data_IF_315156686163
#
_entry.id   IF_315156686163
#
_cell.length_a   1.000
_cell.length_b   1.000
_cell.length_c   1.000
_cell.angle_alpha   90.00
_cell.angle_beta   90.00
_cell.angle_gamma   90.00
#
_symmetry.space_group_name_H-M   'P 1'
#
loop_
_entity.id
_entity.type
_entity.pdbx_description
1 polymer ?
#
# COMPACT_ATOMS: atom_id res chain seq x y z
N UNK A 1 14.78 2.27 12.11
CA UNK A 1 13.94 2.62 11.06
C UNK A 1 13.22 0.96 10.83
N UNK A 2 12.32 1.50 10.07
CA UNK A 2 11.17 0.22 9.94
C UNK A 2 11.04 0.27 8.56
N UNK A 3 11.04 -1.34 8.35
CA UNK A 3 11.32 -1.98 6.67
C UNK A 3 9.67 -1.97 6.64
N UNK A 4 9.00 -1.37 5.50
CA UNK A 4 7.48 -1.55 5.24
C UNK A 4 7.53 -2.36 3.54
N UNK A 5 6.53 -3.31 3.51
CA UNK A 5 6.64 -3.51 2.08
C UNK A 5 5.04 -3.54 1.90
N UNK A 6 4.86 -2.91 0.30
CA UNK A 6 3.61 -2.58 0.03
C UNK A 6 3.32 -2.72 -1.80
N UNK A 7 2.02 -2.85 -1.71
CA UNK A 7 2.01 -3.95 -2.79
C UNK A 7 1.14 -2.46 -3.75
N UNK A 8 1.54 -2.74 -4.90
CA UNK A 8 0.43 -1.76 -6.03
C UNK A 8 -0.14 -2.88 -6.93
N UNK A 9 -1.31 -3.05 -6.56
CA UNK A 9 -2.66 -4.33 -6.96
C UNK A 9 -3.38 -3.35 -7.76
N UNK A 10 -3.36 -3.71 -9.03
CA UNK A 10 -4.40 -3.05 -10.23
C UNK A 10 -5.15 -4.12 -10.85
N UNK A 11 -6.30 -3.71 -11.31
CA UNK A 11 -7.13 -4.35 -11.42
C UNK A 11 -7.96 -3.38 -12.84
N UNK A 12 -8.59 -3.93 -14.03
CA UNK A 12 -9.30 -3.16 -14.66
C UNK A 12 -8.81 -1.04 -14.38
N UNK A 13 -7.39 -0.96 -14.51
CA UNK A 13 -7.35 0.21 -14.82
C UNK A 13 -7.35 0.76 -12.97
N UNK A 14 -7.64 0.19 -12.29
CA UNK A 14 -7.79 0.71 -11.28
C UNK A 14 -6.22 -0.20 -10.04
N UNK A 15 -6.46 1.45 -9.19
CA UNK A 15 -5.65 1.01 -8.06
C UNK A 15 -6.26 0.50 -6.78
N UNK A 16 -5.80 -0.88 -5.79
CA UNK A 16 -6.39 -0.66 -4.65
C UNK A 16 -5.65 0.47 -3.56
N UNK A 17 -6.68 0.25 -2.80
CA UNK A 17 -6.44 1.92 -1.82
C UNK A 17 -7.29 1.14 -0.75
N UNK A 18 -6.08 1.55 0.51
CA UNK A 18 -6.88 0.64 2.03
C UNK A 18 -7.23 2.24 2.60
N UNK A 19 -8.52 2.59 3.55
CA UNK A 19 -8.05 3.47 4.62
C UNK A 19 -7.77 3.08 6.07
N UNK A 20 -6.77 3.44 6.40
CA UNK A 20 -6.39 3.29 7.71
C UNK A 20 -7.83 3.64 8.84
N UNK A 21 -7.76 3.00 9.99
CA UNK A 21 -8.29 3.13 10.82
C UNK A 21 -7.56 4.54 11.86
N UNK A 22 -8.47 5.15 12.32
CA UNK A 22 -8.32 6.42 13.13
C UNK A 22 -7.44 5.69 14.58
N UNK A 23 -6.53 6.00 14.58
CA UNK A 23 -5.72 5.34 15.98
C UNK A 23 -4.88 6.73 16.56
N UNK A 24 -4.79 7.10 18.12
CA UNK A 24 -4.16 8.64 18.20
C UNK A 24 -2.75 8.12 18.15
N UNK A 25 -1.74 8.88 18.05
CA UNK A 25 -0.11 8.80 17.35
C UNK A 25 -0.09 8.53 16.14
N UNK A 26 -0.83 8.16 15.43
CA UNK A 26 -0.74 7.50 13.97
C UNK A 26 -0.74 9.20 12.89
N UNK A 27 0.16 9.27 12.40
CA UNK A 27 0.08 10.52 11.41
C UNK A 27 -0.51 10.12 10.16
N UNK A 28 -1.09 8.80 10.04
CA UNK A 28 -1.75 8.61 8.93
C UNK A 28 -3.04 7.83 9.14
N UNK A 29 -3.84 7.77 10.46
CA UNK A 29 -4.88 7.71 10.78
C UNK A 29 -6.29 8.20 9.92
N UNK A 30 -6.91 7.49 9.49
CA UNK A 30 -8.10 7.74 7.94
C UNK A 30 -7.48 8.35 7.07
N UNK A 31 -6.35 8.37 6.82
CA UNK A 31 -5.80 8.15 5.15
C UNK A 31 -5.57 6.66 4.69
N UNK A 32 -5.73 7.20 3.07
CA UNK A 32 -5.82 6.03 2.41
C UNK A 32 -4.30 5.33 2.20
N UNK A 33 -3.35 4.24 1.73
CA UNK A 33 -2.50 3.64 1.27
C UNK A 33 -2.79 2.33 0.70
N UNK A 34 -1.05 2.52 0.24
CA UNK A 34 -1.28 0.93 -0.41
C UNK A 34 -1.23 -0.24 0.28
N UNK A 35 -1.96 -1.56 0.42
CA UNK A 35 -1.61 -2.35 1.34
C UNK A 35 -0.30 -2.83 1.33
N UNK A 36 -0.17 -3.47 2.92
CA UNK A 36 1.27 -4.16 3.08
C UNK A 36 1.05 -3.76 4.67
N UNK A 37 2.39 -4.35 4.73
CA UNK A 37 2.60 -4.00 6.51
C UNK A 37 4.44 -4.20 6.90
N UNK A 38 4.57 -4.27 8.01
CA UNK A 38 6.14 -4.27 8.95
C UNK A 38 6.16 -5.41 8.39
N UNK A 39 7.94 -5.79 8.13
CA UNK A 39 8.69 -6.99 7.93
C UNK A 39 9.11 -7.15 8.88
N UNK A 40 8.80 -8.19 9.36
CA UNK A 40 9.38 -9.41 10.48
C UNK A 40 10.87 -9.67 10.69
N UNK A 41 11.30 -10.13 11.40
CA UNK A 41 13.00 -10.33 11.59
C UNK A 41 12.91 -11.80 10.53
N UNK A 42 13.75 -11.80 9.77
CA UNK A 42 13.97 -13.12 9.14
C UNK A 42 13.63 -13.85 8.25
N UNK A 43 12.34 -12.57 7.78
CA UNK A 43 11.53 -12.31 6.73
C UNK A 43 12.00 -11.77 5.01
N UNK A 44 11.98 -11.99 4.21
CA UNK A 44 12.08 -11.64 3.26
C UNK A 44 11.52 -9.72 2.64
N UNK A 45 11.47 -9.07 2.05
CA UNK A 45 10.88 -8.05 1.72
C UNK A 45 9.42 -8.65 1.01
N UNK A 46 9.46 -9.93 -0.13
CA UNK A 46 8.32 -10.32 -0.66
C UNK A 46 7.32 -11.51 0.01
N UNK A 47 8.52 -12.20 1.26
CA UNK A 47 7.36 -12.75 1.73
C UNK A 47 6.84 -11.83 2.84
N UNK A 48 7.15 -10.95 3.45
CA UNK A 48 6.27 -10.19 4.50
C UNK A 48 5.14 -9.65 3.21
N UNK A 49 5.58 -9.13 2.25
CA UNK A 49 3.94 -8.53 1.00
C UNK A 49 3.04 -9.76 1.46
N UNK A 50 3.47 -11.00 0.92
CA UNK A 50 2.62 -11.97 0.98
C UNK A 50 1.89 -12.25 2.26
N UNK A 51 2.36 -12.13 3.36
CA UNK A 51 1.90 -12.61 4.75
C UNK A 51 1.15 -11.55 4.79
N UNK A 52 1.15 -10.24 4.53
CA UNK A 52 0.58 -8.49 5.26
C UNK A 52 -0.74 -9.02 4.16
N UNK A 53 -0.24 -9.59 2.92
CA UNK A 53 -1.79 -9.13 2.06
C UNK A 53 -2.72 -10.04 2.62
N UNK A 54 -2.52 -11.25 3.14
CA UNK A 54 -3.31 -12.61 3.17
C UNK A 54 -3.99 -11.84 4.68
N UNK A 55 -3.17 -11.43 5.95
CA UNK A 55 -3.64 -11.22 7.06
C UNK A 55 -4.78 -10.10 7.21
N UNK A 56 -4.23 -9.16 6.15
CA UNK A 56 -5.09 -7.59 6.20
C UNK A 56 -6.59 -7.14 5.23
N UNK A 57 -6.15 -8.42 4.07
CA UNK A 57 -7.04 -8.96 2.72
C UNK A 57 -7.71 -10.11 2.77
N UNK A 58 -7.40 -10.99 3.25
CA UNK A 58 -7.36 -12.17 2.63
C UNK A 58 -7.41 -12.76 1.53
N UNK A 59 -6.19 -12.56 0.76
CA UNK A 59 -6.06 -12.43 -0.90
C UNK A 59 -4.47 -12.54 -0.46
N UNK A 60 -4.25 -13.71 -1.86
CA UNK A 60 -2.88 -14.30 -2.46
C UNK A 60 -2.41 -13.11 -3.56
N UNK A 61 -1.88 -12.50 -3.41
CA UNK A 61 -0.80 -11.91 -4.22
C UNK A 61 1.01 -12.41 -4.60
N UNK A 62 1.25 -12.06 -5.63
CA UNK A 62 2.67 -12.36 -5.87
C UNK A 62 2.81 -11.17 -6.32
N UNK A 63 4.14 -11.01 -5.45
CA UNK A 63 5.26 -10.01 -5.96
C UNK A 63 5.65 -10.17 -7.16
N UNK A 64 6.11 -8.54 -8.03
CA UNK A 64 6.43 -9.33 -9.40
C UNK A 64 7.63 -8.37 -9.62
N UNK A 65 7.71 -7.30 -9.16
CA UNK A 65 8.75 -6.30 -8.98
C UNK A 65 8.73 -5.18 -8.46
N UNK A 66 10.34 -4.95 -7.80
CA UNK A 66 10.53 -3.61 -7.23
C UNK A 66 9.65 -2.30 -7.97
N UNK A 67 8.55 -1.56 -7.56
CA UNK A 67 8.54 -0.50 -8.48
C UNK A 67 9.19 0.83 -7.53
N UNK A 68 9.44 0.91 -6.33
CA UNK A 68 9.76 2.08 -5.93
C UNK A 68 10.04 1.33 -4.69
N UNK A 69 11.36 2.67 -4.09
CA UNK A 69 11.90 2.57 -2.70
C UNK A 69 12.07 4.13 -2.26
N UNK A 70 11.34 3.75 -1.17
CA UNK A 70 11.70 5.27 -0.85
C UNK A 70 11.38 5.37 1.16
N UNK A 71 12.42 6.40 1.86
CA UNK A 71 12.32 6.69 3.12
C UNK A 71 11.65 7.60 3.45
N UNK A 72 11.22 7.56 4.39
CA UNK A 72 10.16 8.99 4.87
C UNK A 72 9.76 8.87 6.75
N UNK A 73 10.25 9.97 6.65
CA UNK A 73 10.45 10.67 8.39
C UNK A 73 8.91 10.99 8.76
N UNK A 74 8.60 9.98 9.47
CA UNK A 74 7.28 10.55 10.56
C UNK A 74 7.48 10.92 11.79
N UNK A 75 6.77 12.08 12.74
CA UNK A 75 6.84 12.55 13.71
C UNK A 75 7.29 11.42 14.94
N UNK A 76 6.79 10.00 14.37
CA UNK A 76 6.78 8.56 15.54
C UNK A 76 7.62 7.63 15.39
N UNK A 77 8.08 7.86 13.62
CA UNK A 77 8.43 6.83 13.40
C UNK A 77 8.96 7.38 12.04
N UNK A 78 10.36 6.81 11.46
CA UNK A 78 11.12 6.59 10.30
C UNK A 78 10.90 5.33 9.73
N UNK A 79 10.30 5.50 8.52
CA UNK A 79 9.99 4.41 7.38
C UNK A 79 10.55 4.35 6.22
N UNK A 80 11.16 2.66 6.11
CA UNK A 80 11.63 2.74 4.69
C UNK A 80 10.56 2.01 3.67
N UNK A 81 9.95 2.46 2.75
CA UNK A 81 8.94 1.81 2.06
C UNK A 81 9.58 0.94 0.75
N UNK A 82 8.53 -0.11 0.40
CA UNK A 82 9.46 -0.74 -0.82
C UNK A 82 8.21 -1.21 -1.43
N UNK A 83 7.95 -0.82 -2.64
CA UNK A 83 6.56 -0.95 -3.25
C UNK A 83 6.42 -1.74 -4.23
N UNK A 84 5.73 -2.52 -4.47
CA UNK A 84 6.55 -3.78 -5.41
C UNK A 84 5.13 -3.63 -6.37
N UNK A 85 5.43 -3.72 -7.72
CA UNK A 85 3.77 -4.66 -8.94
C UNK A 85 3.33 -5.63 -8.02
N UNK A 86 2.35 -6.22 -7.64
CA UNK A 86 2.29 -7.54 -7.41
C UNK A 86 1.01 -8.02 -8.53
N UNK A 87 0.73 -9.12 -8.20
CA UNK A 87 -0.67 -9.43 -9.09
C UNK A 87 -1.50 -10.25 -7.65
N UNK A 88 -2.73 -10.27 -8.16
CA UNK A 88 -3.59 -10.90 -7.27
C UNK A 88 -4.06 -12.24 -7.81
N UNK A 89 -3.34 -13.08 -7.26
CA UNK A 89 -3.44 -14.16 -7.35
C UNK A 89 -4.71 -15.67 -7.23
N UNK A 90 -5.57 -14.87 -5.98
CA UNK A 90 -5.97 -15.73 -5.41
C UNK A 90 -7.00 -14.72 -4.29
N UNK A 91 -8.84 -14.86 -4.15
CA UNK A 91 -9.23 -14.39 -3.00
C UNK A 91 -9.72 -13.21 -3.60
N UNK A 92 -10.78 -12.31 -2.73
CA UNK A 92 -11.31 -10.90 -3.14
C UNK A 92 -11.21 -10.14 -1.81
N UNK A 93 -10.22 -8.68 -1.76
CA UNK A 93 -9.89 -7.97 -1.00
C UNK A 93 -10.95 -8.08 -0.22
N UNK A 94 -10.88 -7.94 1.49
CA UNK A 94 -11.47 -7.74 2.37
C UNK A 94 -10.90 -6.81 3.54
N UNK A 95 -11.37 -5.80 3.78
CA UNK A 95 -11.14 -5.21 4.73
C UNK A 95 -11.30 -5.66 6.31
N UNK A 96 -10.01 -6.34 6.75
CA UNK A 96 -9.85 -7.33 8.08
C UNK A 96 -9.35 -5.95 9.05
N UNK A 97 -9.04 -5.65 8.65
CA UNK A 97 -7.89 -4.23 9.86
C UNK A 97 -8.06 -2.65 8.93
N UNK A 98 -8.55 -2.56 7.52
CA UNK A 98 -8.67 -1.32 7.50
C UNK A 98 -10.52 -0.89 7.67
N UNK A 99 -10.23 0.44 7.45
CA UNK A 99 -11.96 0.94 7.80
C UNK A 99 -12.27 0.93 6.14
N UNK A 100 -12.15 0.55 5.01
CA UNK A 100 -12.92 0.98 3.68
C UNK A 100 -11.69 0.53 3.20
N UNK A 101 -12.06 -0.20 1.76
CA UNK A 101 -11.31 -0.46 0.50
C UNK A 101 -12.09 -0.10 -0.45
N UNK A 102 -11.11 0.94 -1.84
CA UNK A 102 -11.76 1.05 -2.83
C UNK A 102 -10.32 0.61 -4.03
N UNK A 103 -10.94 0.50 -4.69
CA UNK A 103 -10.59 0.46 -6.57
C UNK A 103 -10.73 1.54 -7.16
N UNK A 104 -9.73 2.14 -7.35
CA UNK A 104 -10.13 3.88 -7.62
C UNK A 104 -8.78 4.11 -9.04
N UNK A 105 -10.10 4.88 -9.95
CA UNK A 105 -9.18 5.10 -11.35
C UNK A 105 -8.46 6.17 -10.81
N UNK A 106 -7.64 6.62 -11.91
CA UNK A 106 -6.99 7.91 -11.88
C UNK A 106 -7.48 8.93 -11.75
N UNK A 107 -8.51 9.55 -12.46
CA UNK A 107 -9.48 10.52 -12.19
C UNK A 107 -10.04 10.45 -10.83
N UNK A 108 -9.43 9.87 -9.76
CA UNK A 108 -10.71 9.65 -8.59
C UNK A 108 -9.65 9.88 -7.66
N UNK A 109 -8.20 9.50 -7.99
CA UNK A 109 -6.92 9.58 -6.74
C UNK A 109 -7.24 10.69 -5.82
N UNK A 110 -8.11 11.67 -6.51
CA UNK A 110 -8.39 13.45 -5.44
C UNK A 110 -8.99 12.97 -4.84
N UNK A 111 -9.84 12.23 -4.42
CA UNK A 111 -11.09 11.70 -3.68
C UNK A 111 -10.51 10.55 -2.14
N UNK A 112 -9.18 10.09 -2.66
CA UNK A 112 -8.48 9.52 -1.80
C UNK A 112 -7.12 9.76 -1.19
N UNK A 113 -7.19 10.52 0.08
CA UNK A 113 -5.86 11.63 0.46
C UNK A 113 -4.88 10.36 1.36
N UNK A 114 -3.88 10.28 0.72
CA UNK A 114 -3.10 9.22 1.07
C UNK A 114 -2.22 9.18 1.76
N UNK A 115 -1.35 8.80 2.49
CA UNK A 115 -0.48 8.53 3.43
C UNK A 115 0.86 9.50 3.01
N UNK A 116 1.24 10.59 3.14
CA UNK A 116 2.41 11.23 3.06
C UNK A 116 3.46 10.62 2.10
N UNK A 117 3.97 9.62 2.61
CA UNK A 117 4.78 8.22 1.97
C UNK A 117 4.59 7.30 0.49
N UNK A 118 3.39 7.31 0.38
CA UNK A 118 2.17 6.78 -0.76
C UNK A 118 2.50 8.07 -1.70
N UNK A 119 2.41 9.32 -1.51
CA UNK A 119 1.71 10.13 -2.12
C UNK A 119 2.90 10.54 -3.48
N UNK A 120 4.07 10.38 -3.09
CA UNK A 120 5.05 10.51 -4.53
C UNK A 120 4.94 9.30 -5.51
N UNK A 121 4.72 8.01 -5.29
CA UNK A 121 4.32 7.09 -5.93
C UNK A 121 3.21 7.09 -6.80
N UNK A 122 2.10 7.60 -6.32
CA UNK A 122 0.78 7.99 -6.91
C UNK A 122 0.93 9.41 -7.43
N UNK A 123 1.72 10.21 -7.46
CA UNK A 123 2.44 11.61 -8.49
C UNK A 123 2.82 10.63 -9.63
N UNK A 124 3.75 9.92 -9.50
CA UNK A 124 4.53 9.39 -10.42
C UNK A 124 3.42 8.60 -11.53
N UNK A 125 2.20 8.20 -11.13
CA UNK A 125 1.29 7.07 -11.28
C UNK A 125 0.40 7.96 -12.33
N UNK A 126 0.31 9.02 -11.79
CA UNK A 126 -0.53 9.73 -12.33
C UNK A 126 0.31 10.81 -13.39
N UNK A 127 1.66 11.02 -13.86
CA UNK A 127 2.25 11.47 -14.59
C UNK A 127 2.68 10.45 -16.14
N UNK A 128 2.48 9.06 -15.38
CA UNK A 128 2.71 8.18 -16.32
C UNK A 128 1.15 8.30 -16.95
N UNK A 129 0.62 8.21 -16.49
CA UNK A 129 -1.45 8.19 -17.12
C UNK A 129 -1.61 9.38 -18.24
N UNK A 130 -1.16 10.51 -17.50
CA UNK A 130 -0.76 11.76 -18.54
C UNK A 130 -0.69 11.48 -20.20
N UNK A 131 -0.97 11.97 -21.18
CA UNK A 131 -0.35 11.76 -22.65
C UNK A 131 0.71 12.78 -22.59
#
# INVERSE_FOLDING_TARGET
MKEIAAAVIRRDGRLLLCRRAERPGDSCAGLWEFPGGKREPGESLEDCLVRECREELGVQVKPLRVREQLTHIYPEITVRLTFFDAELTGGEPEARVHTALVWALPEEWDRYPVCPADRPLLERFREEETP
#
